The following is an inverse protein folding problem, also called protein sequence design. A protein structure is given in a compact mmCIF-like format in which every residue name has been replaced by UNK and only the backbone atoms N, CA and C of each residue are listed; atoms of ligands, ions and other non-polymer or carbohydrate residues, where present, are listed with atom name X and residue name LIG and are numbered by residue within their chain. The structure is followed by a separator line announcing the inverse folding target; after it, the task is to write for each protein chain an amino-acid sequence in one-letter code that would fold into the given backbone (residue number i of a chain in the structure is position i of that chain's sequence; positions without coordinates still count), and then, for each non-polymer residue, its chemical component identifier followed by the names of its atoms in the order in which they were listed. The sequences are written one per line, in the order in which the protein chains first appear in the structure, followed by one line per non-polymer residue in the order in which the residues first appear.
data_IF_001185571785
#
_entry.id   IF_001185571785
#
_cell.length_a   1.000
_cell.length_b   1.000
_cell.length_c   1.000
_cell.angle_alpha   90.00
_cell.angle_beta   90.00
_cell.angle_gamma   90.00
#
_symmetry.space_group_name_H-M   'P 1'
#
loop_
_entity.id
_entity.type
_entity.pdbx_description
1 polymer ?
#
# COMPACT_ATOMS: atom_id res chain seq x y z
N UNK A 1 6.64 9.11 -14.29
CA UNK A 1 5.29 9.30 -13.92
C UNK A 1 4.74 8.02 -13.80
N UNK A 2 3.58 7.74 -13.19
CA UNK A 2 3.04 6.47 -12.42
C UNK A 2 1.46 6.07 -12.67
N UNK A 3 1.08 6.67 -13.92
CA UNK A 3 -0.46 6.46 -14.40
C UNK A 3 -1.14 5.13 -13.95
N UNK A 4 -2.40 4.64 -13.04
CA UNK A 4 -3.07 3.78 -13.08
C UNK A 4 -4.28 3.40 -14.60
N UNK A 5 -3.84 2.77 -15.00
CA UNK A 5 -4.83 2.60 -16.06
C UNK A 5 -5.53 1.23 -16.13
N UNK A 6 -7.06 1.04 -15.88
CA UNK A 6 -8.11 -0.03 -15.75
C UNK A 6 -8.89 0.07 -17.46
N UNK A 7 -8.91 -1.12 -18.18
CA UNK A 7 -9.57 -1.18 -19.38
C UNK A 7 -10.63 -2.22 -19.49
N UNK A 8 -11.48 -2.34 -19.12
CA UNK A 8 -12.85 -3.40 -19.34
C UNK A 8 -12.35 -4.38 -18.43
N UNK A 9 -12.02 -4.13 -17.13
CA UNK A 9 -11.27 -5.35 -16.09
C UNK A 9 -12.62 -6.10 -15.81
N UNK A 10 -12.25 -6.99 -15.93
CA UNK A 10 -13.43 -8.05 -15.40
C UNK A 10 -12.50 -8.88 -15.01
N UNK A 11 -13.20 -9.64 -13.24
CA UNK A 11 -12.80 -10.76 -12.70
C UNK A 11 -14.37 -11.78 -12.17
N UNK A 12 -13.85 -12.99 -12.05
CA UNK A 12 -14.55 -13.91 -11.96
C UNK A 12 -13.65 -15.06 -10.93
N UNK A 13 -14.51 -15.32 -10.20
CA UNK A 13 -13.69 -16.57 -9.18
C UNK A 13 -14.40 -17.77 -9.23
N UNK A 14 -14.24 -19.31 -9.13
CA UNK A 14 -14.66 -20.18 -9.30
C UNK A 14 -14.67 -20.38 -7.61
N UNK A 15 -15.73 -21.23 -7.23
CA UNK A 15 -16.38 -21.51 -5.56
C UNK A 15 -16.79 -22.67 -5.70
N UNK A 16 -16.19 -23.88 -5.48
CA UNK A 16 -17.27 -25.18 -5.54
C UNK A 16 -18.25 -25.49 -6.89
N UNK A 17 -17.39 -24.88 -7.81
CA UNK A 17 -18.23 -25.04 -9.18
C UNK A 17 -19.08 -24.17 -9.43
N UNK A 18 -19.26 -22.77 -8.72
CA UNK A 18 -19.77 -22.32 -8.93
C UNK A 18 -19.18 -20.78 -9.16
N UNK A 19 -19.96 -19.97 -10.35
CA UNK A 19 -18.78 -18.88 -11.06
C UNK A 19 -19.17 -17.66 -10.06
N UNK A 20 -18.51 -16.92 -9.56
CA UNK A 20 -19.13 -15.65 -9.08
C UNK A 20 -18.08 -14.59 -9.60
N UNK A 21 -18.58 -13.55 -10.29
CA UNK A 21 -18.09 -12.47 -10.70
C UNK A 21 -17.82 -10.87 -9.68
N UNK A 22 -16.33 -10.99 -9.78
CA UNK A 22 -16.06 -10.16 -7.95
C UNK A 22 -16.14 -8.31 -8.86
N UNK A 23 -15.74 -8.26 -10.48
CA UNK A 23 -15.99 -7.21 -11.44
C UNK A 23 -15.83 -6.79 -12.38
N UNK A 24 -16.52 -6.32 -12.99
CA UNK A 24 -17.40 -6.19 -13.86
C UNK A 24 -17.28 -4.51 -14.87
N UNK A 25 -16.55 -4.79 -16.12
CA UNK A 25 -16.51 -4.29 -16.78
C UNK A 25 -16.20 -2.59 -16.18
N UNK A 26 -14.72 -2.99 -15.29
CA UNK A 26 -14.46 -1.42 -14.78
C UNK A 26 -13.43 -0.89 -15.87
N UNK A 27 -13.75 0.55 -15.67
CA UNK A 27 -12.84 1.55 -16.41
C UNK A 27 -12.44 2.43 -15.72
N UNK A 28 -11.25 2.72 -15.38
CA UNK A 28 -10.75 3.83 -14.51
C UNK A 28 -9.22 3.79 -14.76
N UNK A 29 -9.09 5.17 -14.49
CA UNK A 29 -7.87 6.17 -14.84
C UNK A 29 -7.61 6.97 -13.63
N UNK A 30 -5.89 6.52 -12.82
CA UNK A 30 -5.60 6.91 -11.45
C UNK A 30 -4.24 7.83 -11.82
N UNK A 31 -4.87 9.00 -12.62
CA UNK A 31 -3.38 10.05 -12.77
C UNK A 31 -2.18 9.80 -12.50
N UNK A 32 -0.83 10.17 -12.78
CA UNK A 32 0.29 10.61 -11.89
C UNK A 32 0.35 11.24 -11.16
N UNK A 33 0.67 11.11 -9.75
CA UNK A 33 0.51 11.60 -8.34
C UNK A 33 -0.94 12.28 -7.58
N UNK A 34 -1.81 11.75 -8.56
CA UNK A 34 -3.20 11.08 -8.09
C UNK A 34 -3.59 10.36 -6.36
N UNK A 35 -4.31 10.96 -5.28
CA UNK A 35 -4.59 10.08 -4.49
C UNK A 35 -6.16 9.82 -4.81
N UNK A 36 -6.47 8.81 -4.99
CA UNK A 36 -7.99 8.01 -5.59
C UNK A 36 -8.23 7.20 -4.50
N UNK A 37 -9.17 7.50 -3.18
CA UNK A 37 -9.40 6.78 -2.67
C UNK A 37 -10.98 6.09 -3.12
N UNK A 38 -11.19 4.58 -2.87
CA UNK A 38 -12.52 3.65 -3.36
C UNK A 38 -12.85 3.10 -2.44
N UNK A 39 -13.83 3.42 -2.00
CA UNK A 39 -14.92 3.23 -0.97
C UNK A 39 -16.39 1.97 -0.83
N UNK A 40 -16.43 1.40 0.00
CA UNK A 40 -17.46 0.56 -0.84
C UNK A 40 -17.66 -0.68 0.73
N UNK A 41 -18.50 -1.62 0.51
CA UNK A 41 -19.03 -2.09 1.80
C UNK A 41 -17.73 -3.58 1.04
N UNK A 42 -17.52 -4.43 2.36
CA UNK A 42 -16.62 -5.44 2.21
C UNK A 42 -17.25 -6.88 0.98
N UNK A 43 -15.82 -7.17 0.35
CA UNK A 43 -16.79 -8.20 -0.74
C UNK A 43 -16.75 -7.70 -1.62
N UNK A 44 -17.27 -5.89 -2.14
CA UNK A 44 -17.31 -6.29 -3.66
C UNK A 44 -16.30 -5.58 -4.46
N UNK A 45 -15.62 -6.36 -4.43
CA UNK A 45 -14.01 -6.40 -5.24
C UNK A 45 -12.98 -5.32 -5.00
N UNK A 46 -13.09 -4.18 -4.05
CA UNK A 46 -11.86 -3.13 -3.73
C UNK A 46 -10.29 -3.89 -3.57
N UNK A 47 -10.44 -4.86 -3.28
CA UNK A 47 -9.15 -5.13 -2.50
C UNK A 47 -8.71 -6.60 -4.13
N UNK A 48 -9.87 -6.98 -4.65
CA UNK A 48 -8.98 -7.29 -5.95
C UNK A 48 -8.98 -6.77 -6.91
N UNK A 49 -9.30 -5.60 -6.90
CA UNK A 49 -8.72 -4.79 -8.51
C UNK A 49 -7.41 -3.35 -7.48
N UNK A 50 -7.00 -3.90 -6.43
CA UNK A 50 -5.69 -3.10 -5.93
C UNK A 50 -4.97 -4.41 -6.23
N UNK A 51 -4.94 -5.56 -5.91
CA UNK A 51 -4.47 -6.30 -6.16
C UNK A 51 -3.70 -6.95 -7.40
N UNK A 52 -5.01 -6.39 -8.19
CA UNK A 52 -4.22 -6.35 -9.91
C UNK A 52 -3.01 -5.38 -10.14
N UNK A 53 -3.26 -3.97 -9.54
CA UNK A 53 -2.09 -3.45 -9.82
C UNK A 53 -0.93 -4.45 -8.99
N UNK A 54 -0.98 -4.43 -7.72
CA UNK A 54 -0.29 -5.54 -6.83
C UNK A 54 1.02 -5.87 -7.96
N UNK A 55 0.13 -6.77 -8.76
CA UNK A 55 0.54 -7.77 -10.16
C UNK A 55 0.37 -9.48 -8.97
N UNK A 56 -0.64 -8.91 -8.31
CA UNK A 56 -0.99 -10.06 -7.32
C UNK A 56 -1.83 -10.95 -7.55
N UNK A 57 -3.03 -10.28 -8.65
CA UNK A 57 -4.52 -11.04 -9.02
C UNK A 57 -4.00 -10.53 -10.60
N UNK A 58 -4.90 -11.07 -11.52
CA UNK A 58 -4.91 -10.78 -12.37
C UNK A 58 -6.60 -10.84 -13.69
N UNK A 59 -7.07 -10.21 -14.34
CA UNK A 59 -8.33 -10.04 -14.92
C UNK A 59 -8.74 -11.22 -15.95
N UNK A 60 -9.62 -11.41 -15.95
CA UNK A 60 -10.17 -12.32 -16.80
C UNK A 60 -10.35 -11.92 -18.04
N UNK A 61 -10.95 -10.66 -18.33
CA UNK A 61 -10.64 -10.25 -19.22
C UNK A 61 -10.29 -8.52 -19.21
N UNK A 62 -9.82 -7.62 -19.88
CA UNK A 62 -9.39 -6.72 -19.91
C UNK A 62 -7.95 -6.57 -19.77
N UNK A 63 -7.73 -5.08 -19.19
CA UNK A 63 -6.22 -4.96 -19.01
C UNK A 63 -6.10 -3.94 -17.96
N UNK A 64 -4.49 -4.19 -16.82
CA UNK A 64 -4.37 -3.26 -15.86
C UNK A 64 -3.12 -2.61 -16.55
N UNK A 65 -2.80 -1.58 -16.53
CA UNK A 65 -1.18 -1.23 -17.00
C UNK A 65 -1.17 0.34 -15.69
N UNK A 66 0.55 0.03 -16.01
CA UNK A 66 1.17 1.32 -15.44
C UNK A 66 1.83 1.79 -16.15
N UNK A 67 1.57 3.44 -16.59
CA UNK A 67 2.56 3.51 -17.20
C UNK A 67 2.97 3.33 -18.23
N UNK A 68 1.44 2.72 -18.85
CA UNK A 68 1.62 2.11 -20.68
C UNK A 68 1.84 0.70 -20.47
N UNK A 69 2.47 0.11 -19.56
CA UNK A 69 2.47 -1.42 -19.90
C UNK A 69 2.35 -1.65 -18.50
N UNK A 70 1.55 -3.11 -19.32
CA UNK A 70 0.80 -4.01 -18.50
C UNK A 70 1.13 -5.01 -17.08
N UNK A 71 0.82 -5.23 -16.53
CA UNK A 71 0.89 -5.64 -15.33
C UNK A 71 0.51 -7.42 -15.39
N UNK A 72 2.08 -7.93 -15.67
CA UNK A 72 1.80 -9.51 -15.66
C UNK A 72 2.69 -9.76 -14.55
N UNK A 73 3.08 -8.93 -13.27
CA UNK A 73 3.95 -9.97 -12.23
C UNK A 73 4.22 -8.48 -11.20
N UNK A 74 4.31 -9.05 -10.01
CA UNK A 74 4.80 -8.03 -9.15
C UNK A 74 5.69 -7.41 -9.74
N UNK A 75 6.27 -5.80 -8.93
CA UNK A 75 7.14 -5.16 -9.24
C UNK A 75 7.90 -4.16 -8.20
N UNK A 76 9.10 -3.29 -8.30
CA UNK A 76 9.60 -2.53 -7.14
C UNK A 76 9.13 -1.76 -7.46
N UNK A 77 8.00 -0.73 -8.50
CA UNK A 77 7.82 0.24 -9.02
C UNK A 77 6.61 0.32 -8.24
N UNK A 78 5.70 -0.25 -7.35
CA UNK A 78 4.64 -0.39 -6.91
C UNK A 78 5.22 -0.80 -5.20
N UNK A 79 4.33 -0.40 -4.35
CA UNK A 79 4.48 -0.51 -2.79
C UNK A 79 2.91 -0.99 -2.71
N UNK A 80 2.85 -2.14 -1.45
CA UNK A 80 1.32 -2.07 -0.47
C UNK A 80 1.79 -2.16 0.78
N UNK A 81 0.54 -1.53 1.27
CA UNK A 81 0.64 -1.40 2.79
C UNK A 81 -0.96 -2.37 2.81
N UNK A 82 -0.74 -2.96 3.49
CA UNK A 82 -1.57 -4.39 4.16
C UNK A 82 -2.33 -3.93 5.24
N UNK A 83 -3.61 -4.47 5.51
CA UNK A 83 -4.43 -4.53 6.52
C UNK A 83 -3.86 -4.62 7.50
N UNK A 84 -3.39 -6.02 7.46
CA UNK A 84 -2.46 -7.21 8.80
C UNK A 84 -0.97 -6.32 8.73
N UNK A 85 -1.00 -5.26 8.25
CA UNK A 85 0.46 -4.67 8.41
C UNK A 85 1.99 -5.47 7.88
N UNK A 86 1.64 -6.85 7.91
CA UNK A 86 2.65 -7.99 6.95
C UNK A 86 3.80 -7.39 7.46
N UNK A 87 4.44 -7.13 8.47
CA UNK A 87 5.92 -6.61 8.60
C UNK A 87 6.47 -8.34 9.26
N UNK A 88 7.48 -8.53 8.92
CA UNK A 88 8.59 -9.27 8.97
C UNK A 88 8.77 -9.67 10.26
N UNK A 89 8.40 -10.01 11.04
CA UNK A 89 8.66 -10.99 12.63
C UNK A 89 9.57 -10.88 13.10
N UNK A 90 10.98 -11.85 12.45
CA UNK A 90 11.66 -11.97 12.82
C UNK A 90 12.96 -10.67 12.30
N UNK A 91 12.36 -9.64 11.81
CA UNK A 91 12.73 -8.01 11.50
C UNK A 91 13.14 -7.02 12.56
N UNK A 92 13.78 -6.34 13.09
CA UNK A 92 13.89 -5.17 13.86
C UNK A 92 12.66 -3.91 12.84
N UNK A 93 12.69 -2.97 13.78
CA UNK A 93 11.66 -1.81 12.78
C UNK A 93 12.83 -1.38 11.48
N UNK A 94 14.15 -1.05 11.82
CA UNK A 94 15.01 -0.49 11.02
C UNK A 94 15.08 -1.14 9.51
N UNK A 95 15.43 -3.36 9.80
CA UNK A 95 15.07 -3.66 9.25
C UNK A 95 14.08 -4.34 8.26
N UNK A 96 12.68 -4.03 9.27
CA UNK A 96 11.93 -3.96 8.01
C UNK A 96 11.72 -2.72 7.42
N UNK A 97 11.79 -1.47 7.54
CA UNK A 97 12.02 -0.11 7.01
C UNK A 97 12.70 -0.72 5.40
N UNK A 98 14.46 -0.88 5.90
CA UNK A 98 15.08 -1.16 4.83
C UNK A 98 15.12 -2.51 4.10
N UNK A 99 14.33 -3.24 4.22
CA UNK A 99 14.09 -4.45 3.51
C UNK A 99 14.06 -4.37 2.09
N UNK A 100 13.27 -3.63 1.38
CA UNK A 100 13.46 -3.04 0.00
C UNK A 100 14.55 -2.35 -0.52
N UNK A 101 15.26 -1.74 -0.01
CA UNK A 101 16.13 -0.86 -0.30
C UNK A 101 17.60 -1.84 -0.22
N UNK A 102 17.64 -3.40 1.10
CA UNK A 102 18.43 -3.62 0.69
C UNK A 102 18.25 -4.95 -0.87
N UNK A 103 17.02 -4.67 -0.90
CA UNK A 103 16.82 -5.96 -2.40
C UNK A 103 16.76 -5.11 -3.46
N UNK A 104 16.84 -3.96 -3.47
CA UNK A 104 17.40 -3.10 -4.30
C UNK A 104 18.65 -2.97 -4.77
N UNK A 105 19.42 -3.62 -3.95
CA UNK A 105 20.83 -3.54 -3.83
C UNK A 105 21.79 -2.45 -3.50
N UNK A 106 20.85 -1.46 -2.67
CA UNK A 106 21.82 -0.07 -2.38
C UNK A 106 22.42 -0.64 -1.13
N UNK A 107 23.57 0.57 -0.81
CA UNK A 107 24.38 0.42 -0.30
C UNK A 107 24.21 0.79 1.15
N UNK A 108 24.97 0.21 2.16
CA UNK A 108 24.47 0.35 3.55
C UNK A 108 24.92 1.69 3.91
N UNK A 109 25.54 2.93 4.23
CA UNK A 109 25.51 4.08 4.26
C UNK A 109 24.03 4.78 3.73
N UNK A 110 24.03 5.06 2.26
CA UNK A 110 22.48 5.61 1.77
C UNK A 110 21.79 4.85 2.64
N UNK A 111 21.37 3.87 2.68
CA UNK A 111 20.07 3.08 3.55
C UNK A 111 19.83 3.47 4.76
N UNK A 112 21.12 3.14 5.14
CA UNK A 112 21.09 3.84 6.66
C UNK A 112 20.00 5.61 7.21
N UNK A 113 21.01 5.98 5.65
CA UNK A 113 20.16 7.57 5.68
C UNK A 113 18.59 7.74 5.97
N UNK A 114 18.44 6.38 4.49
CA UNK A 114 17.00 6.74 4.15
C UNK A 114 15.66 6.00 5.65
N UNK A 115 16.74 4.91 6.28
CA UNK A 115 15.98 4.08 7.67
C UNK A 115 15.57 5.41 8.40
N UNK A 116 16.77 6.26 8.80
CA UNK A 116 17.24 7.06 9.85
C UNK A 116 15.55 8.07 9.46
N UNK A 117 15.94 8.18 8.11
CA UNK A 117 14.91 9.98 7.94
C UNK A 117 13.11 9.10 8.15
N UNK A 118 12.91 7.87 7.63
CA UNK A 118 11.91 7.44 8.18
C UNK A 118 11.17 7.05 9.43
N UNK A 119 12.39 6.62 10.27
CA UNK A 119 12.41 6.96 11.90
C UNK A 119 11.80 7.86 12.63
N UNK A 120 12.84 8.89 12.41
CA UNK A 120 12.37 10.25 12.38
C UNK A 120 10.89 10.60 12.02
N UNK A 121 10.60 10.95 10.79
CA UNK A 121 9.41 10.64 10.23
C UNK A 121 8.02 10.39 11.11
N UNK A 122 8.02 8.91 11.01
CA UNK A 122 6.78 8.66 11.62
C UNK A 122 7.26 8.20 13.46
N UNK A 123 8.04 9.22 14.02
CA UNK A 123 8.05 8.96 15.18
C UNK A 123 8.51 7.67 15.77
N UNK A 124 9.48 7.17 15.35
CA UNK A 124 9.45 5.66 15.66
C UNK A 124 11.46 5.90 16.73
N UNK A 125 11.67 6.61 16.70
CA UNK A 125 12.64 7.27 17.60
C UNK A 125 12.86 6.23 18.94
N UNK A 126 13.99 5.73 19.31
CA UNK A 126 14.42 4.57 20.13
C UNK A 126 13.83 2.91 20.42
N UNK A 127 13.24 2.99 19.15
CA UNK A 127 12.52 1.49 18.86
C UNK A 127 13.21 1.02 17.60
N UNK A 128 14.08 1.64 17.05
CA UNK A 128 15.24 1.12 15.79
C UNK A 128 15.09 -0.57 15.53
N UNK A 129 15.92 -1.08 16.96
CA UNK A 129 16.06 -2.33 17.37
C UNK A 129 14.88 -3.21 17.51
N UNK A 130 13.72 -2.34 18.08
CA UNK A 130 12.84 -3.38 18.79
C UNK A 130 12.16 -4.14 17.23
N UNK A 131 11.33 -5.59 17.65
CA UNK A 131 10.86 -6.37 16.50
C UNK A 131 9.03 -6.17 16.59
N UNK A 132 8.07 -6.51 15.75
CA UNK A 132 6.99 -6.35 15.56
C UNK A 132 5.93 -6.58 17.04
N UNK A 133 6.48 -7.41 17.52
CA UNK A 133 5.60 -8.33 18.69
C UNK A 133 6.10 -7.45 19.56
N UNK A 134 6.64 -6.34 20.17
CA UNK A 134 7.55 -5.47 21.01
C UNK A 134 6.45 -4.06 21.15
N UNK A 135 5.80 -3.83 19.44
CA UNK A 135 5.39 -2.13 19.23
C UNK A 135 3.64 -3.01 19.26
N UNK A 136 3.29 -1.72 19.85
CA UNK A 136 1.56 -1.36 19.79
C UNK A 136 0.91 -1.64 18.21
N UNK A 137 0.04 -1.37 17.89
CA UNK A 137 -0.81 -1.61 16.59
C UNK A 137 -0.54 -0.45 15.81
N UNK A 138 -0.44 0.89 15.98
CA UNK A 138 -0.58 1.85 15.34
C UNK A 138 1.17 2.44 15.25
N UNK A 139 2.26 1.45 16.23
CA UNK A 139 3.55 2.07 15.95
C UNK A 139 3.61 0.81 14.69
N UNK A 140 2.81 -0.70 14.66
CA UNK A 140 3.43 -1.42 13.20
C UNK A 140 2.20 -0.79 12.42
N UNK A 141 1.81 -0.06 12.06
CA UNK A 141 1.24 0.34 11.36
C UNK A 141 2.40 1.55 10.41
N UNK A 142 3.05 2.33 11.58
CA UNK A 142 3.78 2.99 10.96
C UNK A 142 5.35 2.57 10.47
N UNK A 143 5.70 1.22 11.12
CA UNK A 143 6.83 0.85 10.19
C UNK A 143 5.90 0.56 9.35
N UNK A 144 5.09 -0.10 8.57
CA UNK A 144 4.59 -0.74 7.61
C UNK A 144 4.66 0.05 6.35
N UNK A 145 4.00 1.82 6.79
CA UNK A 145 3.71 2.88 6.05
C UNK A 145 5.24 3.44 5.55
N UNK A 146 6.46 3.26 6.65
CA UNK A 146 7.84 3.82 6.03
C UNK A 146 8.17 2.97 5.73
N UNK A 147 7.90 1.35 5.73
CA UNK A 147 8.44 0.74 4.96
C UNK A 147 8.08 0.88 3.52
N UNK A 148 6.91 1.05 3.00
CA UNK A 148 6.74 0.99 1.74
C UNK A 148 6.75 2.47 1.13
N UNK A 149 6.75 3.99 1.74
CA UNK A 149 7.47 4.98 1.44
C UNK A 149 9.02 4.88 1.05
N UNK A 150 10.11 3.84 1.72
CA UNK A 150 11.11 3.96 2.11
C UNK A 150 11.64 3.48 0.68
N UNK A 151 10.74 2.19 0.01
CA UNK A 151 11.29 2.16 -1.17
C UNK A 151 10.91 3.05 -2.42
N UNK A 152 10.79 4.43 -2.38
CA UNK A 152 10.45 5.32 -2.73
C UNK A 152 9.53 4.94 -4.52
N UNK A 153 8.54 4.03 -4.30
CA UNK A 153 7.53 3.30 -5.71
C UNK A 153 6.75 4.90 -6.38
N UNK A 154 6.33 4.56 -7.24
CA UNK A 154 5.94 5.29 -8.22
C UNK A 154 4.34 5.10 -7.83
N UNK A 155 4.32 4.01 -7.61
CA UNK A 155 2.42 3.87 -7.17
C UNK A 155 2.74 3.12 -5.30
N UNK A 156 1.72 3.74 -4.53
CA UNK A 156 1.41 3.17 -3.66
C UNK A 156 -0.38 2.42 -3.31
N UNK A 157 -0.05 1.09 -2.36
CA UNK A 157 -1.38 1.25 -2.96
C UNK A 157 -1.52 0.12 -1.07
N UNK A 158 -2.81 0.80 -0.78
CA UNK A 158 -3.05 1.04 0.63
C UNK A 158 -4.73 0.07 0.89
N UNK A 159 -4.15 -1.37 1.21
CA UNK A 159 -5.97 -1.70 1.56
C UNK A 159 -6.39 -1.80 3.17
N UNK A 160 -7.53 -0.80 3.45
CA UNK A 160 -7.91 -0.82 4.71
C UNK A 160 -6.82 -0.43 5.92
N UNK A 161 -5.62 0.68 5.75
CA UNK A 161 -4.33 0.56 6.72
C UNK A 161 -4.61 0.95 7.35
N UNK A 162 -5.60 1.39 8.22
CA UNK A 162 -6.31 2.05 9.26
C UNK A 162 -7.00 1.16 10.04
N UNK A 163 -8.14 0.24 9.63
CA UNK A 163 -9.25 -0.61 9.87
C UNK A 163 -8.67 -1.14 11.37
N UNK A 164 -7.47 -1.76 11.54
CA UNK A 164 -6.94 -2.86 12.89
C UNK A 164 -6.55 -1.07 13.68
N UNK A 165 -7.05 -0.35 13.70
CA UNK A 165 -6.32 0.76 14.55
C UNK A 165 -7.35 1.09 15.97
N UNK A 166 -7.48 1.98 17.21
CA UNK A 166 -8.46 2.49 17.75
C UNK A 166 -8.36 3.71 17.03
N UNK A 167 -9.72 4.23 17.12
CA UNK A 167 -9.85 5.47 16.98
C UNK A 167 -9.38 7.00 17.24
N UNK A 168 -8.54 6.67 18.27
CA UNK A 168 -7.77 7.99 18.63
C UNK A 168 -6.41 7.85 17.80
N UNK A 169 -5.63 6.43 17.73
CA UNK A 169 -4.53 6.13 16.78
C UNK A 169 -5.19 6.30 15.29
N UNK A 170 -6.02 5.73 14.70
CA UNK A 170 -6.46 6.28 14.21
C UNK A 170 -6.16 7.49 13.19
N UNK A 171 -6.95 8.67 13.90
CA UNK A 171 -7.04 9.81 13.63
C UNK A 171 -5.36 10.77 13.39
N UNK A 172 -4.59 10.30 14.33
CA UNK A 172 -3.25 10.60 14.35
C UNK A 172 -2.51 10.02 12.95
N UNK A 173 -2.87 8.89 12.47
CA UNK A 173 -2.60 8.79 11.25
C UNK A 173 -2.97 8.91 10.14
N UNK A 174 -4.29 9.15 10.10
CA UNK A 174 -4.51 9.66 8.84
C UNK A 174 -3.86 11.07 8.54
N UNK A 175 -3.25 12.29 9.35
CA UNK A 175 -2.67 13.21 9.97
C UNK A 175 -1.27 13.63 9.17
N UNK A 176 -0.80 12.14 10.04
CA UNK A 176 0.16 11.53 8.96
C UNK A 176 0.70 11.18 8.02
N UNK A 177 -0.27 10.12 7.02
CA UNK A 177 -0.37 10.15 5.68
C UNK A 177 -0.31 11.00 5.08
N UNK A 178 -1.71 12.32 5.03
CA UNK A 178 -1.50 13.41 4.67
C UNK A 178 -0.18 13.91 4.34
N UNK A 179 0.11 14.55 5.52
CA UNK A 179 1.70 15.09 5.70
C UNK A 179 2.53 14.16 4.73
N UNK A 180 3.06 13.12 4.79
CA UNK A 180 3.62 12.21 4.21
C UNK A 180 3.10 12.54 2.40
N UNK A 181 1.85 12.15 2.13
CA UNK A 181 1.87 12.56 1.03
C UNK A 181 1.66 13.99 0.07
N UNK A 182 1.90 15.10 1.04
CA UNK A 182 2.43 16.25 0.67
C UNK A 182 3.27 16.44 0.50
N UNK A 183 4.54 15.74 1.34
CA UNK A 183 5.95 15.88 1.28
C UNK A 183 6.58 15.10 -0.29
N UNK A 184 5.93 13.85 0.25
CA UNK A 184 6.47 13.17 -1.20
C UNK A 184 4.82 13.06 -2.07
N UNK A 185 4.81 13.41 -2.91
CA UNK A 185 3.55 12.93 -3.81
C UNK A 185 3.72 12.05 -4.79
N UNK A 186 2.63 10.68 -4.51
CA UNK A 186 2.93 9.27 -5.48
C UNK A 186 1.34 9.23 -5.92
N UNK A 187 1.35 8.41 -6.84
CA UNK A 187 -0.04 8.05 -7.34
C UNK A 187 -0.24 7.08 -6.36
N UNK A 188 -1.38 7.25 -5.86
CA UNK A 188 -2.02 6.44 -4.28
C UNK A 188 -3.60 5.82 -4.69
N UNK A 189 -3.82 4.72 -4.92
CA UNK A 189 -4.81 3.76 -4.59
C UNK A 189 -5.22 3.26 -3.08
N UNK A 190 -6.18 4.15 -2.41
CA UNK A 190 -6.50 4.37 -1.39
C UNK A 190 -7.67 3.10 -0.81
N UNK A 191 -8.14 1.77 -0.47
CA UNK A 191 -8.97 1.01 -0.18
C UNK A 191 -9.45 1.57 1.19
N UNK A 192 -11.15 1.83 1.55
CA UNK A 192 -11.38 1.81 2.81
C UNK A 192 -13.06 1.42 2.61
N UNK A 193 -13.38 1.42 4.10
CA UNK A 193 -15.11 0.85 3.69
C UNK A 193 -15.46 2.03 4.77
N UNK A 194 -14.81 3.14 5.34
CA UNK A 194 -15.15 4.62 6.12
C UNK A 194 -14.99 5.80 5.12
N UNK A 195 -16.76 6.23 4.84
CA UNK A 195 -16.25 7.83 3.92
C UNK A 195 -15.77 8.30 4.31
N UNK A 196 -15.40 8.72 5.97
CA UNK A 196 -14.77 9.63 6.73
C UNK A 196 -13.38 9.45 6.14
N UNK A 197 -12.81 8.74 5.81
CA UNK A 197 -11.31 8.25 5.64
C UNK A 197 -11.16 8.77 3.95
N UNK A 198 -11.67 8.71 3.67
CA UNK A 198 -12.03 9.25 1.92
C UNK A 198 -12.21 10.68 1.59
N UNK A 199 -12.82 11.41 2.29
CA UNK A 199 -13.01 12.84 2.63
C UNK A 199 -11.93 13.71 3.02
N UNK A 200 -10.58 13.22 3.98
CA UNK A 200 -9.65 13.64 4.42
C UNK A 200 -8.78 13.96 3.28
#
# INVERSE_FOLDING_TARGET
MSRITFEKVNRSFVRGGESFQALADVDLVVEDREFVAIVGPSGCGKTTLMRMVAGLEFPSAGSVRVDDVEITEPGPDRAVVFQAFALFPWKSVEDNIGFGLKCKGMAAPERAKIIKRFIELMGLGGYEKAYPHQLSGGMQQRVAIARSYALDPGVLLMDEPFGALDAQTRVGMQEELIRLSRLNPRTVLFITHAVEEAVY
#
